data_IF_763536283566
#
_entry.id   IF_763536283566
#
_cell.length_a   1.000
_cell.length_b   1.000
_cell.length_c   1.000
_cell.angle_alpha   90.00
_cell.angle_beta   90.00
_cell.angle_gamma   90.00
#
_symmetry.space_group_name_H-M   'P 1'
#
loop_
_entity.id
_entity.type
_entity.pdbx_description
1 polymer ?
#
# COMPACT_ATOMS: atom_id res chain seq x y z
N UNK A 1 -45.22 -33.05 -49.60
CA UNK A 1 -44.82 -32.05 -48.78
C UNK A 1 -46.04 -31.58 -48.46
N UNK A 2 -46.63 -30.91 -46.94
CA UNK A 2 -47.10 -29.70 -46.72
C UNK A 2 -46.31 -28.47 -46.63
N UNK A 3 -47.11 -27.43 -46.46
CA UNK A 3 -46.35 -26.22 -46.31
C UNK A 3 -46.14 -26.50 -44.61
N UNK A 4 -44.76 -25.61 -43.80
CA UNK A 4 -45.26 -25.53 -42.87
C UNK A 4 -45.91 -24.32 -42.21
N UNK A 5 -46.49 -25.49 -41.05
CA UNK A 5 -47.77 -23.99 -40.16
C UNK A 5 -47.70 -24.54 -38.62
N UNK A 6 -48.31 -23.46 -37.58
CA UNK A 6 -48.22 -23.11 -36.39
C UNK A 6 -46.72 -23.14 -36.03
N UNK A 7 -46.00 -22.30 -36.60
CA UNK A 7 -44.51 -22.19 -35.91
C UNK A 7 -44.92 -21.11 -34.66
N UNK A 8 -44.24 -21.51 -33.53
CA UNK A 8 -44.54 -20.65 -32.16
C UNK A 8 -43.48 -21.02 -31.43
N UNK A 9 -42.78 -20.10 -30.35
CA UNK A 9 -42.05 -20.58 -29.32
C UNK A 9 -42.48 -20.10 -28.16
N UNK A 10 -42.46 -21.13 -27.61
CA UNK A 10 -43.48 -21.39 -25.63
C UNK A 10 -42.58 -19.84 -24.76
N UNK A 11 -41.49 -19.85 -25.12
CA UNK A 11 -40.71 -18.64 -24.21
C UNK A 11 -40.87 -17.50 -24.57
N UNK A 12 -40.94 -17.00 -25.34
CA UNK A 12 -41.50 -15.69 -25.65
C UNK A 12 -42.36 -14.80 -25.02
N UNK A 13 -42.24 -13.83 -24.34
CA UNK A 13 -40.87 -12.92 -24.74
C UNK A 13 -39.75 -13.49 -23.82
N UNK A 14 -38.31 -13.33 -25.01
CA UNK A 14 -36.99 -14.40 -23.99
C UNK A 14 -36.24 -13.22 -23.09
N UNK A 15 -35.57 -13.29 -22.13
CA UNK A 15 -34.91 -12.42 -21.56
C UNK A 15 -33.48 -13.55 -21.35
N UNK A 16 -32.69 -12.71 -21.54
CA UNK A 16 -31.45 -13.51 -21.73
C UNK A 16 -30.22 -12.87 -20.88
N UNK A 17 -29.11 -13.20 -20.20
CA UNK A 17 -28.21 -12.88 -19.59
C UNK A 17 -26.94 -12.52 -20.60
N UNK A 18 -26.06 -11.72 -20.74
CA UNK A 18 -24.75 -11.43 -21.90
C UNK A 18 -23.76 -12.52 -21.07
N UNK A 19 -23.22 -13.07 -21.77
CA UNK A 19 -22.18 -14.33 -21.50
C UNK A 19 -22.39 -15.48 -21.12
N UNK A 20 -24.00 -15.32 -20.81
CA UNK A 20 -24.55 -17.10 -20.19
C UNK A 20 -24.89 -17.39 -21.88
N UNK A 21 -24.78 -19.02 -21.75
CA UNK A 21 -24.85 -19.84 -22.60
C UNK A 21 -26.79 -19.91 -22.60
N UNK A 22 -27.82 -19.73 -23.23
CA UNK A 22 -29.33 -19.84 -23.40
C UNK A 22 -29.16 -21.02 -23.39
N UNK A 23 -30.40 -21.64 -22.32
CA UNK A 23 -30.92 -23.05 -23.16
C UNK A 23 -31.34 -22.81 -24.49
N UNK A 24 -31.40 -23.96 -25.20
CA UNK A 24 -31.60 -23.78 -26.74
C UNK A 24 -33.39 -23.43 -26.62
N UNK A 25 -34.12 -22.64 -27.34
CA UNK A 25 -34.89 -22.40 -27.62
C UNK A 25 -35.50 -23.15 -28.89
N UNK A 26 -36.38 -24.22 -28.37
CA UNK A 26 -36.87 -25.39 -29.28
C UNK A 26 -38.09 -24.52 -29.94
N UNK A 27 -38.36 -24.35 -31.41
CA UNK A 27 -39.92 -24.21 -31.91
C UNK A 27 -40.94 -25.40 -31.91
N UNK A 28 -42.15 -25.32 -31.79
CA UNK A 28 -43.39 -25.83 -32.17
C UNK A 28 -43.82 -25.49 -33.71
N UNK A 29 -43.47 -26.58 -34.64
CA UNK A 29 -43.76 -26.36 -36.10
C UNK A 29 -44.42 -28.04 -36.53
N UNK A 30 -45.43 -27.50 -37.19
CA UNK A 30 -46.06 -28.45 -38.31
C UNK A 30 -45.61 -28.85 -39.18
N UNK A 31 -45.07 -29.57 -39.93
CA UNK A 31 -44.43 -29.76 -41.32
C UNK A 31 -43.44 -29.90 -41.55
N UNK A 32 -42.27 -30.25 -42.42
CA UNK A 32 -40.97 -30.54 -42.68
C UNK A 32 -40.56 -28.93 -43.06
N UNK A 33 -39.33 -28.72 -41.94
CA UNK A 33 -38.71 -27.25 -42.70
C UNK A 33 -37.55 -27.60 -43.37
N UNK A 34 -37.35 -26.53 -44.41
CA UNK A 34 -35.65 -27.10 -45.28
C UNK A 34 -35.45 -25.68 -44.86
N UNK A 35 -35.82 -24.65 -44.56
CA UNK A 35 -35.28 -23.31 -44.05
C UNK A 35 -35.97 -22.35 -43.45
N UNK A 36 -35.19 -21.86 -42.47
CA UNK A 36 -35.73 -20.70 -41.78
C UNK A 36 -34.56 -19.66 -41.43
N UNK A 37 -35.14 -18.79 -40.82
CA UNK A 37 -34.42 -17.16 -40.97
C UNK A 37 -35.07 -16.40 -40.18
N UNK A 38 -34.47 -15.62 -39.46
CA UNK A 38 -34.83 -14.31 -39.01
C UNK A 38 -34.93 -13.52 -40.18
N UNK A 39 -35.86 -12.25 -39.88
CA UNK A 39 -35.94 -10.88 -40.53
C UNK A 39 -34.59 -9.81 -40.42
N UNK A 40 -34.07 -9.46 -39.15
CA UNK A 40 -32.76 -8.83 -39.09
C UNK A 40 -32.30 -10.09 -37.98
N UNK A 41 -31.03 -9.57 -38.01
CA UNK A 41 -29.87 -10.81 -37.28
C UNK A 41 -30.33 -10.69 -36.04
N UNK A 42 -30.24 -12.02 -35.21
CA UNK A 42 -30.26 -11.87 -34.24
C UNK A 42 -28.89 -11.64 -33.06
N UNK A 43 -29.25 -11.05 -32.07
CA UNK A 43 -28.52 -10.56 -31.18
C UNK A 43 -26.73 -11.67 -31.34
N UNK A 44 -25.81 -10.28 -31.17
CA UNK A 44 -24.09 -11.19 -31.40
C UNK A 44 -24.43 -12.19 -30.69
N UNK A 45 -23.83 -13.48 -31.48
CA UNK A 45 -23.61 -14.97 -30.41
C UNK A 45 -24.81 -15.31 -30.44
N UNK A 46 -25.95 -15.22 -30.51
CA UNK A 46 -27.19 -16.29 -31.07
C UNK A 46 -27.31 -16.39 -32.52
N UNK A 47 -27.82 -17.95 -32.41
CA UNK A 47 -27.79 -18.53 -34.19
C UNK A 47 -28.95 -18.87 -34.11
N UNK A 48 -29.50 -19.26 -35.44
CA UNK A 48 -30.53 -20.08 -35.47
C UNK A 48 -30.29 -21.31 -36.69
N UNK A 49 -31.29 -22.36 -36.25
CA UNK A 49 -30.77 -23.69 -36.93
C UNK A 49 -31.65 -23.62 -38.74
N UNK A 50 -30.88 -23.43 -39.36
CA UNK A 50 -31.69 -23.48 -40.40
C UNK A 50 -33.03 -24.23 -40.88
N UNK A 51 -32.79 -25.52 -40.01
CA UNK A 51 -33.46 -26.46 -40.40
C UNK A 51 -34.41 -26.84 -39.37
N UNK A 52 -34.12 -26.69 -38.42
CA UNK A 52 -35.16 -27.10 -36.99
C UNK A 52 -36.06 -25.84 -36.18
N UNK A 53 -34.95 -24.65 -36.95
CA UNK A 53 -35.69 -23.05 -36.16
C UNK A 53 -35.41 -22.88 -34.88
N UNK A 54 -34.55 -24.13 -34.52
CA UNK A 54 -34.12 -23.91 -33.22
C UNK A 54 -33.08 -22.42 -32.68
N UNK A 55 -33.27 -22.07 -31.98
CA UNK A 55 -32.54 -20.71 -31.63
C UNK A 55 -31.64 -21.05 -30.46
N UNK A 56 -30.27 -21.24 -30.90
CA UNK A 56 -28.83 -21.40 -29.21
C UNK A 56 -28.01 -20.50 -29.39
N UNK A 57 -27.11 -20.35 -28.44
CA UNK A 57 -25.55 -19.48 -28.25
C UNK A 57 -25.42 -18.99 -27.11
N UNK A 58 -24.52 -18.12 -26.76
CA UNK A 58 -24.31 -17.19 -25.47
C UNK A 58 -23.97 -15.81 -26.53
N UNK A 59 -25.25 -15.10 -25.84
CA UNK A 59 -25.44 -13.36 -26.83
C UNK A 59 -24.47 -12.61 -26.13
N UNK A 60 -23.92 -11.87 -26.76
CA UNK A 60 -22.21 -11.24 -26.17
C UNK A 60 -22.22 -9.36 -26.34
N UNK A 61 -23.41 -9.17 -26.60
CA UNK A 61 -24.21 -7.52 -26.24
C UNK A 61 -25.26 -7.43 -25.95
N UNK A 62 -25.70 -6.51 -24.90
CA UNK A 62 -26.73 -6.43 -24.37
C UNK A 62 -27.45 -5.77 -25.78
N UNK A 63 -29.37 -5.67 -25.26
CA UNK A 63 -30.14 -5.22 -26.28
C UNK A 63 -31.56 -4.87 -25.23
N UNK A 64 -31.96 -3.91 -26.05
CA UNK A 64 -33.65 -3.69 -24.98
C UNK A 64 -34.52 -5.06 -26.06
N UNK A 65 -35.27 -4.91 -25.51
CA UNK A 65 -36.41 -5.52 -25.89
C UNK A 65 -36.90 -5.23 -27.65
N UNK A 66 -36.34 -6.40 -28.17
CA UNK A 66 -36.59 -6.07 -29.85
C UNK A 66 -37.26 -7.17 -30.71
N UNK A 67 -37.98 -7.29 -31.27
CA UNK A 67 -38.87 -8.10 -32.07
C UNK A 67 -38.27 -8.63 -33.11
N UNK A 68 -38.66 -10.07 -33.44
CA UNK A 68 -38.12 -10.87 -34.62
C UNK A 68 -38.94 -11.54 -35.21
N UNK A 69 -39.31 -11.32 -36.56
CA UNK A 69 -40.33 -12.07 -37.21
C UNK A 69 -39.24 -13.39 -37.81
N UNK A 70 -39.63 -14.66 -37.10
CA UNK A 70 -39.18 -15.84 -37.76
C UNK A 70 -39.59 -16.86 -38.62
N UNK A 71 -39.24 -16.95 -39.61
CA UNK A 71 -40.38 -17.66 -41.12
C UNK A 71 -39.64 -19.14 -41.55
N UNK A 72 -40.59 -20.10 -40.93
CA UNK A 72 -40.13 -21.59 -41.55
C UNK A 72 -40.91 -21.99 -42.71
N UNK A 73 -39.92 -21.81 -43.74
CA UNK A 73 -40.41 -22.62 -45.25
C UNK A 73 -40.06 -23.97 -45.64
N UNK A 74 -40.57 -24.38 -46.48
CA UNK A 74 -40.66 -25.54 -47.40
C UNK A 74 -40.90 -25.07 -48.91
N UNK A 75 -40.69 -25.71 -49.91
CA UNK A 75 -40.60 -25.72 -51.27
C UNK A 75 -42.49 -25.05 -51.95
N UNK A 76 -43.37 -25.65 -50.44
CA UNK A 76 -44.52 -25.75 -50.65
C UNK A 76 -45.12 -24.44 -49.88
N UNK A 77 -44.15 -24.12 -49.41
CA UNK A 77 -45.31 -22.54 -48.28
C UNK A 77 -44.19 -21.93 -47.41
N UNK A 78 -44.62 -21.06 -46.50
CA UNK A 78 -43.79 -20.55 -44.57
C UNK A 78 -45.34 -20.58 -43.73
N UNK A 79 -44.98 -20.28 -43.43
CA UNK A 79 -45.13 -19.72 -41.47
C UNK A 79 -44.10 -18.84 -41.27
N UNK A 80 -44.66 -18.04 -40.30
CA UNK A 80 -44.13 -17.09 -39.57
C UNK A 80 -44.57 -16.36 -37.79
N UNK A 81 -43.81 -16.31 -37.31
CA UNK A 81 -44.02 -16.35 -36.05
C UNK A 81 -43.39 -15.16 -34.93
N UNK A 82 -43.89 -14.02 -34.30
CA UNK A 82 -42.88 -12.38 -33.76
C UNK A 82 -42.26 -13.29 -32.38
N UNK A 83 -40.99 -13.14 -32.14
CA UNK A 83 -40.41 -13.57 -30.75
C UNK A 83 -39.54 -12.15 -30.35
N UNK A 84 -39.46 -11.40 -28.92
CA UNK A 84 -39.41 -10.46 -28.54
C UNK A 84 -38.07 -11.37 -27.75
N UNK A 85 -36.71 -10.55 -27.70
CA UNK A 85 -35.60 -10.63 -26.77
C UNK A 85 -35.25 -9.79 -26.21
N UNK A 86 -34.67 -9.91 -24.87
CA UNK A 86 -34.17 -8.56 -23.99
C UNK A 86 -32.82 -9.82 -23.94
N UNK A 87 -31.71 -8.75 -24.14
CA UNK A 87 -30.31 -8.96 -23.68
C UNK A 87 -29.58 -8.30 -22.15
N UNK A 88 -29.97 -8.77 -20.99
CA UNK A 88 -29.35 -7.81 -19.81
C UNK A 88 -28.10 -8.19 -19.87
N UNK A 89 -27.26 -7.01 -19.35
CA UNK A 89 -25.86 -7.63 -18.17
C UNK A 89 -25.98 -8.55 -17.64
N UNK A 90 -24.88 -9.33 -17.14
CA UNK A 90 -24.49 -10.06 -16.05
C UNK A 90 -24.17 -9.19 -14.83
N UNK A 91 -24.67 -9.66 -13.80
CA UNK A 91 -24.37 -9.12 -12.22
C UNK A 91 -22.94 -9.79 -12.33
N UNK A 92 -21.85 -8.71 -11.71
CA UNK A 92 -20.61 -8.76 -11.51
C UNK A 92 -20.18 -9.46 -10.05
N UNK A 93 -19.12 -10.78 -10.67
CA UNK A 93 -18.94 -11.82 -9.53
C UNK A 93 -17.63 -11.69 -9.36
N UNK A 94 -17.50 -12.21 -7.98
CA UNK A 94 -16.08 -12.69 -7.20
C UNK A 94 -14.95 -11.72 -6.99
N UNK A 95 -15.88 -10.86 -6.81
CA UNK A 95 -14.72 -9.97 -5.80
C UNK A 95 -13.87 -10.37 -5.01
N UNK A 96 -12.57 -9.48 -4.92
CA UNK A 96 -11.68 -9.77 -3.79
C UNK A 96 -10.50 -9.57 -4.07
N UNK A 97 -10.16 -8.77 -2.02
CA UNK A 97 -8.68 -8.10 -2.53
C UNK A 97 -7.74 -9.48 -1.95
N UNK A 98 -6.55 -9.38 -2.52
CA UNK A 98 -5.29 -10.54 -1.97
C UNK A 98 -4.07 -9.32 -1.76
N UNK A 99 -3.46 -9.11 -0.55
CA UNK A 99 -4.57 -9.75 0.78
C UNK A 99 -5.95 -8.74 1.12
N UNK A 100 -6.61 -10.01 1.99
CA UNK A 100 -7.93 -9.01 2.24
C UNK A 100 -7.78 -8.20 3.57
N UNK A 101 -6.50 -8.58 4.28
CA UNK A 101 -6.22 -7.62 5.35
C UNK A 101 -5.25 -6.64 5.13
N UNK A 102 -5.52 -5.11 4.37
CA UNK A 102 -4.85 -4.20 3.92
C UNK A 102 -4.16 -3.44 4.81
N UNK A 103 -3.20 -3.20 5.10
CA UNK A 103 -1.96 -2.03 5.11
C UNK A 103 -1.68 -1.31 4.63
N UNK A 104 -1.62 0.07 5.06
CA UNK A 104 -1.48 1.45 5.04
C UNK A 104 -1.18 1.70 5.60
N UNK A 105 0.04 3.15 5.69
CA UNK A 105 0.69 3.90 6.23
C UNK A 105 0.68 5.52 6.19
N UNK A 106 0.12 6.23 6.88
CA UNK A 106 0.16 7.66 7.41
C UNK A 106 1.01 8.44 6.25
N UNK A 107 0.64 9.44 5.66
CA UNK A 107 1.15 10.32 5.26
C UNK A 107 2.10 9.72 3.56
N UNK A 108 1.79 8.38 3.62
CA UNK A 108 2.37 7.13 2.14
C UNK A 108 1.43 6.92 1.45
N UNK A 109 1.61 7.50 0.03
CA UNK A 109 0.68 6.79 -0.74
C UNK A 109 0.40 5.22 -1.22
N UNK A 110 -0.96 4.53 -1.27
CA UNK A 110 -0.41 3.50 -1.30
C UNK A 110 -1.99 3.03 -2.44
N UNK A 111 -2.15 1.49 -2.68
CA UNK A 111 -3.25 1.07 -3.48
C UNK A 111 -3.54 -0.01 -3.12
N UNK A 112 -4.52 -0.65 -3.44
CA UNK A 112 -5.09 -1.79 -3.30
C UNK A 112 -6.22 -1.79 -4.39
N UNK A 113 -5.72 -3.08 -5.70
CA UNK A 113 -6.45 -3.18 -6.57
C UNK A 113 -6.78 -4.45 -6.66
N UNK A 114 -8.33 -5.05 -6.76
CA UNK A 114 -9.57 -6.27 -6.19
C UNK A 114 -9.36 -6.54 -7.67
N UNK A 115 -9.76 -7.87 -7.88
CA UNK A 115 -9.92 -9.09 -8.69
C UNK A 115 -11.41 -8.86 -8.81
N UNK A 116 -11.92 -8.77 -9.72
CA UNK A 116 -13.51 -8.53 -10.75
C UNK A 116 -13.81 -9.13 -11.31
N UNK A 117 -15.41 -9.79 -11.63
CA UNK A 117 -15.36 -10.44 -12.95
C UNK A 117 -16.66 -9.54 -13.30
N UNK A 118 -16.69 -9.09 -14.63
CA UNK A 118 -17.92 -9.01 -15.46
C UNK A 118 -17.69 -7.15 -15.02
N UNK A 119 -18.87 -6.33 -15.99
CA UNK A 119 -18.68 -4.80 -15.75
C UNK A 119 -19.66 -4.45 -14.84
N UNK A 120 -18.50 -3.81 -14.30
CA UNK A 120 -18.71 -2.62 -12.94
C UNK A 120 -19.34 -1.08 -13.20
N UNK A 121 -19.90 -0.71 -12.80
CA UNK A 121 -20.56 0.35 -12.74
C UNK A 121 -20.66 1.40 -11.92
N UNK A 122 -20.43 0.91 -10.57
CA UNK A 122 -20.64 1.70 -9.58
C UNK A 122 -19.76 0.84 -8.08
N UNK A 123 -19.10 1.28 -7.20
CA UNK A 123 -18.37 0.79 -6.24
C UNK A 123 -18.54 1.53 -5.17
N UNK A 124 -19.04 0.91 -3.91
CA UNK A 124 -19.31 1.72 -2.80
C UNK A 124 -18.75 0.92 -1.57
N UNK A 125 -18.16 1.65 -0.57
CA UNK A 125 -17.92 0.81 0.74
C UNK A 125 -19.02 1.04 1.57
N UNK A 126 -19.63 0.21 2.74
CA UNK A 126 -20.47 -0.08 3.15
C UNK A 126 -20.74 1.38 4.62
N UNK A 127 -19.62 2.24 4.68
CA UNK A 127 -19.13 3.27 5.58
C UNK A 127 -18.09 3.88 4.44
N UNK A 128 -17.97 5.21 5.04
CA UNK A 128 -17.15 5.87 4.69
C UNK A 128 -15.59 5.44 5.03
N UNK A 129 -15.03 5.71 3.76
CA UNK A 129 -13.01 5.36 3.92
C UNK A 129 -12.30 5.92 4.30
N UNK A 130 -11.52 5.19 5.20
CA UNK A 130 -10.30 6.56 6.44
C UNK A 130 -9.72 7.79 5.47
N UNK A 131 -9.39 8.89 6.70
CA UNK A 131 -9.28 9.77 5.47
C UNK A 131 -8.18 10.08 4.67
N UNK A 132 -8.27 10.45 3.44
CA UNK A 132 -7.11 10.45 2.59
C UNK A 132 -7.10 9.33 1.56
N UNK A 133 -7.99 8.13 1.34
CA UNK A 133 -8.60 6.96 1.02
C UNK A 133 -9.60 7.30 -0.43
N UNK A 134 -9.67 6.57 -0.91
CA UNK A 134 -10.63 7.11 -2.24
C UNK A 134 -10.96 5.28 -2.45
N UNK A 135 -11.95 5.24 -3.08
CA UNK A 135 -12.44 4.30 -3.95
C UNK A 135 -12.55 4.45 -5.34
N UNK A 136 -12.26 3.72 -6.70
CA UNK A 136 -12.28 4.17 -8.02
C UNK A 136 -13.84 3.31 -8.17
N UNK A 137 -14.83 3.62 -8.71
CA UNK A 137 -15.98 3.55 -8.97
C UNK A 137 -16.57 2.55 -9.82
N UNK A 138 -15.06 2.39 -11.00
CA UNK A 138 -15.37 1.15 -11.69
C UNK A 138 -14.14 0.74 -11.17
N UNK A 139 -13.56 0.10 -10.75
CA UNK A 139 -11.95 -0.46 -10.87
C UNK A 139 -12.05 -1.03 -9.38
N UNK A 140 -13.08 -0.51 -8.66
CA UNK A 140 -13.23 -0.56 -7.37
C UNK A 140 -11.62 -0.81 -6.69
N UNK A 141 -11.00 0.03 -7.28
CA UNK A 141 -9.48 0.16 -6.15
C UNK A 141 -9.35 1.54 -5.36
N UNK A 142 -8.82 0.66 -3.95
CA UNK A 142 -8.91 1.52 -3.45
C UNK A 142 -7.24 2.25 -3.44
N UNK A 143 -7.22 3.81 -3.06
CA UNK A 143 -5.82 4.09 -3.60
C UNK A 143 -6.03 5.31 -2.88
N UNK A 144 -5.22 5.95 -2.27
CA UNK A 144 -4.54 7.57 -1.94
C UNK A 144 -3.56 7.35 -0.83
N UNK A 145 -3.39 8.61 0.15
CA UNK A 145 -2.50 9.03 1.14
C UNK A 145 -3.36 9.03 2.34
N UNK A 146 -3.04 8.54 3.38
CA UNK A 146 -3.98 8.36 4.62
C UNK A 146 -3.78 9.23 5.49
N UNK A 147 -4.95 9.98 5.78
CA UNK A 147 -4.16 11.21 6.64
C UNK A 147 -4.08 11.00 8.58
N UNK A 148 -4.98 9.47 8.81
CA UNK A 148 -5.24 9.96 10.16
C UNK A 148 -4.68 7.65 10.53
N UNK A 149 -4.50 7.61 11.62
CA UNK A 149 -4.21 6.51 12.12
C UNK A 149 -5.35 5.81 12.48
N UNK A 150 -5.40 4.76 12.05
CA UNK A 150 -6.78 3.53 12.19
C UNK A 150 -6.41 2.17 12.87
N UNK A 151 -6.96 1.94 13.68
CA UNK A 151 -7.16 0.06 14.34
C UNK A 151 -7.41 -0.54 12.56
N UNK A 152 -7.15 -1.78 12.76
CA UNK A 152 -7.50 -2.66 11.87
C UNK A 152 -9.38 -2.50 11.98
N UNK A 153 -10.13 -1.82 11.06
CA UNK A 153 -11.50 -1.82 11.48
C UNK A 153 -12.08 -2.51 9.34
N UNK A 154 -13.37 -2.99 9.97
CA UNK A 154 -13.73 -4.13 8.27
C UNK A 154 -14.32 -2.87 7.60
N UNK A 155 -14.64 -3.29 6.33
CA UNK A 155 -14.91 -2.48 5.66
C UNK A 155 -15.22 -3.51 4.37
N UNK A 156 -16.72 -3.27 4.21
CA UNK A 156 -17.35 -4.28 3.20
C UNK A 156 -17.46 -3.64 1.77
N UNK A 157 -17.11 -3.86 0.68
CA UNK A 157 -16.93 -3.25 -0.61
C UNK A 157 -17.98 -3.97 -1.27
N UNK A 158 -18.48 -3.43 -1.80
CA UNK A 158 -19.47 -3.81 -3.03
C UNK A 158 -19.68 -3.00 -4.69
N UNK A 159 -19.39 -4.44 -5.30
CA UNK A 159 -19.20 -3.41 -7.06
C UNK A 159 -20.88 -3.95 -7.45
N UNK A 160 -21.36 -3.27 -8.43
CA UNK A 160 -22.97 -3.29 -9.03
C UNK A 160 -22.38 -2.60 -10.05
N UNK A 161 -23.87 -3.11 -11.17
CA UNK A 161 -24.51 -2.95 -12.00
C UNK A 161 -25.86 -2.52 -12.19
N UNK A 162 -25.94 -2.12 -13.02
CA UNK A 162 -27.44 -2.39 -13.56
C UNK A 162 -28.52 -4.00 -13.12
N UNK A 163 -27.56 -4.74 -13.36
CA UNK A 163 -28.61 -6.28 -13.63
C UNK A 163 -27.80 -6.74 -11.99
N UNK A 164 -27.51 -6.57 -10.96
CA UNK A 164 -27.09 -6.91 -9.61
C UNK A 164 -25.47 -6.65 -9.23
N UNK A 165 -25.06 -7.38 -8.02
CA UNK A 165 -23.97 -6.65 -7.38
C UNK A 165 -22.84 -7.94 -6.63
N UNK A 166 -21.62 -7.58 -6.42
CA UNK A 166 -21.18 -8.93 -5.38
C UNK A 166 -20.23 -7.80 -4.57
N UNK A 167 -20.10 -8.58 -3.25
CA UNK A 167 -19.55 -7.91 -2.04
C UNK A 167 -18.21 -8.72 -1.80
N UNK A 168 -17.56 -8.23 -0.66
CA UNK A 168 -16.44 -8.91 -0.41
C UNK A 168 -16.16 -7.79 1.05
N UNK A 169 -15.66 -8.47 2.21
CA UNK A 169 -15.36 -7.90 3.40
C UNK A 169 -13.90 -7.86 3.76
N UNK A 170 -13.33 -6.88 3.94
CA UNK A 170 -11.45 -6.43 4.00
C UNK A 170 -11.68 -5.51 5.06
N UNK A 171 -10.11 -5.95 5.50
CA UNK A 171 -9.79 -5.17 6.85
C UNK A 171 -8.80 -3.88 6.72
N UNK A 172 -8.76 -2.95 7.14
CA UNK A 172 -8.11 -1.97 6.65
C UNK A 172 -7.19 -1.27 8.30
N UNK A 173 -6.05 -1.68 8.24
CA UNK A 173 -5.54 -1.03 9.21
C UNK A 173 -4.63 0.12 8.59
N UNK A 174 -4.25 0.86 9.12
CA UNK A 174 -3.85 2.29 9.24
C UNK A 174 -2.97 2.82 10.11
N UNK A 175 -1.16 2.10 10.26
CA UNK A 175 -0.21 2.95 10.84
C UNK A 175 0.19 4.17 10.74
N UNK A 176 0.72 4.75 11.62
CA UNK A 176 1.32 6.09 12.27
C UNK A 176 2.21 5.67 11.15
N UNK A 177 3.25 7.10 11.46
CA UNK A 177 4.29 6.86 10.72
C UNK A 177 5.55 5.51 11.21
N UNK A 178 5.65 4.57 10.14
CA UNK A 178 6.18 3.25 10.21
C UNK A 178 7.27 3.20 11.23
N UNK A 179 7.73 2.53 12.49
CA UNK A 179 8.93 2.42 12.75
C UNK A 179 9.97 2.21 12.17
N UNK A 180 11.36 2.97 12.12
CA UNK A 180 12.92 2.07 11.04
C UNK A 180 12.62 0.99 11.25
N UNK A 181 13.25 0.36 10.31
CA UNK A 181 13.64 -0.59 9.89
C UNK A 181 14.93 -0.77 10.64
N UNK A 182 15.01 -2.11 11.57
CA UNK A 182 16.49 -1.85 12.39
C UNK A 182 17.49 -2.08 11.36
N UNK A 183 17.61 -2.72 9.90
CA UNK A 183 18.28 -2.78 9.34
C UNK A 183 18.97 -4.43 9.04
N UNK A 184 18.61 -4.96 10.64
CA UNK A 184 18.78 -6.68 10.27
C UNK A 184 18.64 -7.28 9.27
N UNK A 185 19.47 -8.28 8.66
CA UNK A 185 19.17 -8.97 7.81
C UNK A 185 19.59 -10.67 8.00
N UNK A 186 19.83 -11.10 9.18
CA UNK A 186 20.08 -12.43 9.63
C UNK A 186 18.96 -12.53 10.73
N UNK A 187 18.28 -13.93 10.65
CA UNK A 187 17.57 -14.08 11.65
C UNK A 187 18.67 -14.89 12.31
N UNK A 188 17.92 -15.91 14.23
CA UNK A 188 18.23 -16.62 14.90
C UNK A 188 17.57 -17.77 14.53
N UNK A 189 18.28 -19.33 15.39
CA UNK A 189 17.53 -20.17 15.69
C UNK A 189 17.25 -20.09 17.14
N UNK A 190 16.52 -21.57 17.72
CA UNK A 190 16.14 -21.69 18.98
C UNK A 190 17.20 -21.58 20.10
N UNK A 191 18.77 -22.05 19.54
CA UNK A 191 19.78 -22.02 20.30
C UNK A 191 20.88 -20.57 20.13
N UNK A 192 20.40 -19.70 19.47
CA UNK A 192 21.14 -18.85 19.41
C UNK A 192 22.15 -18.26 18.17
N UNK A 193 22.22 -19.52 17.21
CA UNK A 193 22.88 -19.66 16.14
C UNK A 193 22.60 -19.05 14.91
N UNK A 194 23.29 -17.77 14.10
CA UNK A 194 22.96 -17.21 13.09
C UNK A 194 21.91 -18.01 11.88
N UNK A 195 20.70 -17.96 11.86
CA UNK A 195 19.83 -18.15 10.37
C UNK A 195 19.95 -17.42 9.38
N UNK A 196 20.88 -17.15 8.09
CA UNK A 196 21.32 -16.25 7.44
C UNK A 196 20.07 -16.53 6.23
N UNK A 197 19.50 -17.68 6.54
CA UNK A 197 18.64 -17.46 5.08
C UNK A 197 16.83 -17.22 5.68
N UNK A 198 17.22 -17.15 6.82
CA UNK A 198 15.64 -16.77 7.81
C UNK A 198 14.45 -18.47 7.40
N UNK A 199 14.78 -19.32 7.23
CA UNK A 199 13.82 -20.18 7.14
C UNK A 199 13.42 -21.38 7.88
N UNK A 200 14.16 -21.33 8.86
CA UNK A 200 14.06 -22.17 10.43
C UNK A 200 12.51 -21.95 10.78
N UNK A 201 11.42 -22.28 11.46
CA UNK A 201 10.48 -21.82 12.44
C UNK A 201 10.66 -21.08 13.18
N UNK A 202 11.78 -21.08 13.86
CA UNK A 202 12.00 -20.42 14.77
C UNK A 202 12.17 -18.41 14.62
N UNK A 203 12.83 -18.65 13.20
CA UNK A 203 13.19 -17.56 12.61
C UNK A 203 11.44 -16.75 12.20
N UNK A 204 10.58 -17.10 12.59
CA UNK A 204 9.22 -16.63 12.15
C UNK A 204 9.02 -15.34 12.91
N UNK A 205 8.49 -14.56 12.58
CA UNK A 205 8.37 -13.42 12.95
C UNK A 205 9.57 -12.28 13.65
N UNK A 206 11.06 -13.07 12.83
CA UNK A 206 12.28 -12.20 13.61
C UNK A 206 12.17 -10.89 12.96
N UNK A 207 13.03 -10.03 12.63
CA UNK A 207 13.01 -8.42 12.12
C UNK A 207 14.05 -8.95 10.45
N UNK A 208 14.79 -9.55 10.69
CA UNK A 208 15.49 -10.21 9.46
C UNK A 208 14.57 -11.00 8.28
N UNK A 209 14.24 -11.82 8.89
CA UNK A 209 12.91 -12.55 8.21
C UNK A 209 11.47 -11.14 7.88
N UNK A 210 11.15 -10.40 8.43
CA UNK A 210 10.29 -9.70 8.29
C UNK A 210 10.22 -8.24 7.64
N UNK A 211 11.45 -7.86 7.78
CA UNK A 211 12.10 -6.73 7.16
C UNK A 211 10.96 -5.38 6.85
N UNK A 212 10.07 -5.35 8.16
CA UNK A 212 8.65 -4.26 8.07
C UNK A 212 9.81 -3.30 8.32
N UNK A 213 8.85 -2.17 8.64
CA UNK A 213 9.25 -0.69 8.41
C UNK A 213 10.14 0.55 8.07
N UNK A 214 10.15 1.37 7.81
CA UNK A 214 11.04 2.40 7.07
C UNK A 214 12.39 1.90 6.94
N UNK A 215 13.07 2.28 5.77
CA UNK A 215 14.49 2.15 5.33
C UNK A 215 15.41 3.29 5.95
N UNK A 216 16.31 3.33 6.58
CA UNK A 216 17.17 4.80 7.04
C UNK A 216 17.44 5.68 5.73
N UNK A 217 16.99 6.63 5.70
CA UNK A 217 17.86 7.71 4.27
C UNK A 217 18.25 8.65 4.70
N UNK A 218 19.38 8.97 4.61
CA UNK A 218 20.03 10.23 5.28
C UNK A 218 20.96 10.93 3.95
N UNK A 219 20.95 12.16 3.72
CA UNK A 219 21.43 13.30 3.09
C UNK A 219 22.47 13.99 3.50
N UNK A 220 24.03 14.03 2.89
CA UNK A 220 24.90 14.36 3.54
C UNK A 220 24.94 15.63 2.96
N UNK A 221 25.16 16.90 3.51
CA UNK A 221 25.19 18.50 2.61
C UNK A 221 26.69 19.18 3.11
N UNK A 222 27.18 19.89 2.46
CA UNK A 222 27.91 21.54 3.02
C UNK A 222 27.10 22.56 2.57
N UNK A 223 27.24 22.72 3.28
CA UNK A 223 26.34 24.14 3.27
C UNK A 223 28.10 25.57 3.63
N UNK A 224 27.83 25.95 2.35
CA UNK A 224 28.87 27.59 2.22
C UNK A 224 28.49 28.30 3.47
N UNK A 225 28.87 28.89 4.11
CA UNK A 225 28.14 29.89 4.96
C UNK A 225 29.08 31.45 5.00
N UNK A 226 30.04 31.01 4.63
CA UNK A 226 31.17 32.25 4.17
C UNK A 226 32.46 31.86 3.45
N UNK A 227 32.98 32.84 2.37
CA UNK A 227 33.86 32.51 2.10
C UNK A 227 35.41 31.66 2.78
N UNK A 228 35.52 30.19 2.48
CA UNK A 228 36.40 29.64 3.34
C UNK A 228 35.68 28.53 4.73
N UNK A 229 34.13 28.77 4.90
CA UNK A 229 33.68 28.03 6.29
C UNK A 229 32.58 27.96 5.55
N UNK A 230 32.94 26.40 6.04
CA UNK A 230 31.67 25.40 5.62
C UNK A 230 31.16 24.83 6.75
N UNK A 231 30.05 24.28 6.86
CA UNK A 231 29.28 23.45 7.53
C UNK A 231 28.68 22.42 7.18
N UNK A 232 28.81 21.41 8.00
CA UNK A 232 28.62 20.01 7.41
C UNK A 232 27.14 19.80 8.27
N UNK A 233 25.67 19.13 7.33
CA UNK A 233 24.70 18.54 7.95
C UNK A 233 24.31 17.29 7.13
N UNK A 234 23.49 16.53 7.99
CA UNK A 234 22.76 15.00 7.31
C UNK A 234 21.76 15.76 7.41
N UNK A 235 20.60 15.37 6.25
CA UNK A 235 19.26 15.46 6.55
C UNK A 235 18.81 13.99 6.67
N UNK A 236 17.85 13.52 7.46
CA UNK A 236 17.10 12.58 7.72
C UNK A 236 15.74 12.85 6.53
N UNK A 237 15.95 11.89 5.35
CA UNK A 237 15.02 12.31 4.72
C UNK A 237 13.53 11.58 4.84
N UNK A 238 13.33 10.94 5.90
CA UNK A 238 12.11 10.63 6.52
C UNK A 238 11.00 11.12 7.50
N UNK A 239 12.35 11.96 8.16
CA UNK A 239 11.62 12.41 9.66
C UNK A 239 11.59 14.67 9.34
N UNK A 240 12.89 14.40 8.19
CA UNK A 240 12.70 15.78 8.07
C UNK A 240 13.93 16.38 8.43
N UNK A 241 14.18 16.04 10.11
CA UNK A 241 15.27 16.40 10.85
C UNK A 241 16.70 16.34 10.41
N UNK A 242 17.24 17.30 10.50
CA UNK A 242 18.64 17.64 10.42
C UNK A 242 19.66 17.71 11.47
N UNK A 243 20.36 16.88 11.25
CA UNK A 243 21.98 16.76 12.18
C UNK A 243 22.66 17.66 11.76
N UNK A 244 23.80 18.11 12.54
CA UNK A 244 25.23 18.13 12.37
C UNK A 244 25.35 16.85 12.14
N UNK A 245 26.39 17.04 11.19
CA UNK A 245 26.94 15.84 10.36
C UNK A 245 28.13 15.14 11.50
N UNK A 246 28.84 16.45 12.41
CA UNK A 246 29.57 15.75 13.78
C UNK A 246 28.90 16.10 14.61
N UNK A 247 29.70 15.38 15.49
CA UNK A 247 29.15 15.31 16.87
C UNK A 247 29.52 16.86 17.47
N UNK A 248 29.28 17.06 18.61
CA UNK A 248 30.13 18.51 18.80
C UNK A 248 31.53 18.36 19.51
N UNK A 249 32.23 19.44 18.63
CA UNK A 249 34.21 19.73 19.46
C UNK A 249 34.71 18.83 18.10
N UNK A 250 33.79 17.67 17.71
CA UNK A 250 34.25 18.00 16.27
C UNK A 250 33.77 18.76 14.49
N UNK A 251 35.28 19.09 13.38
CA UNK A 251 34.69 19.36 12.58
C UNK A 251 35.35 18.94 11.44
N UNK A 252 35.20 19.05 10.25
CA UNK A 252 35.38 18.82 8.74
C UNK A 252 34.21 17.98 8.52
N UNK A 253 34.56 17.33 7.00
CA UNK A 253 33.44 16.54 6.54
C UNK A 253 33.74 15.30 6.69
N UNK A 254 34.69 14.71 7.37
CA UNK A 254 34.88 13.78 7.76
C UNK A 254 34.63 13.51 9.19
N UNK A 255 34.73 14.55 10.15
CA UNK A 255 34.31 14.56 11.63
C UNK A 255 36.21 14.27 11.92
N UNK A 256 37.24 14.49 11.30
CA UNK A 256 38.19 13.93 11.53
C UNK A 256 39.04 15.23 12.62
N UNK A 257 38.83 16.45 12.45
CA UNK A 257 39.29 17.80 12.34
C UNK A 257 38.48 18.17 14.21
N UNK A 258 39.17 18.67 15.12
CA UNK A 258 38.97 18.74 16.52
C UNK A 258 38.86 17.49 17.32
N UNK A 259 38.33 17.80 18.32
CA UNK A 259 38.43 16.23 19.46
C UNK A 259 36.76 16.37 20.13
N UNK A 260 37.26 14.66 20.82
CA UNK A 260 35.82 14.41 21.52
C UNK A 260 36.10 15.26 22.55
N UNK A 261 35.21 15.91 23.09
CA UNK A 261 34.50 16.61 24.67
C UNK A 261 33.29 16.33 25.61
N UNK A 262 34.08 15.63 26.49
CA UNK A 262 32.78 15.33 27.46
C UNK A 262 32.03 16.44 28.09
N UNK A 263 30.42 16.66 27.86
CA UNK A 263 30.07 17.31 28.45
C UNK A 263 29.32 16.78 29.58
N UNK A 264 28.38 17.60 30.34
CA UNK A 264 27.49 17.29 31.56
C UNK A 264 26.06 17.40 30.48
N UNK A 265 25.07 17.32 31.41
CA UNK A 265 23.86 17.27 30.26
C UNK A 265 23.46 18.98 30.02
N UNK A 266 23.99 19.95 31.00
CA UNK A 266 23.62 21.48 31.01
C UNK A 266 24.77 21.92 29.92
N UNK A 267 26.19 21.78 29.82
CA UNK A 267 26.92 21.72 28.41
C UNK A 267 26.63 21.58 27.55
N UNK A 268 26.32 20.10 27.54
CA UNK A 268 25.98 19.71 26.12
C UNK A 268 24.66 20.58 25.59
N UNK A 269 23.85 20.74 26.18
CA UNK A 269 22.48 21.31 25.97
C UNK A 269 22.90 23.07 25.44
N UNK A 270 23.74 23.67 26.24
CA UNK A 270 24.31 24.70 25.86
C UNK A 270 25.40 24.37 24.48
N UNK A 271 25.90 23.38 24.06
CA UNK A 271 26.48 23.22 22.80
C UNK A 271 25.53 23.51 21.99
N UNK A 272 24.94 22.85 21.70
CA UNK A 272 23.88 23.04 20.62
C UNK A 272 22.91 24.33 20.67
N UNK A 273 22.50 24.83 22.16
CA UNK A 273 21.84 26.14 21.74
C UNK A 273 23.00 27.20 21.18
N UNK A 274 24.20 27.30 21.96
CA UNK A 274 25.39 28.19 21.10
C UNK A 274 25.16 28.16 19.30
N UNK A 275 25.02 27.04 18.58
CA UNK A 275 24.45 26.70 17.28
C UNK A 275 23.69 27.74 16.90
N UNK A 276 22.75 28.48 17.47
CA UNK A 276 21.60 28.96 17.18
C UNK A 276 21.94 30.90 17.00
N UNK A 277 23.04 31.23 17.61
CA UNK A 277 23.85 32.55 17.61
C UNK A 277 24.02 32.95 15.92
N UNK A 278 23.52 33.97 16.17
CA UNK A 278 23.92 34.94 15.03
C UNK A 278 22.94 34.74 13.97
N UNK A 279 23.63 34.18 12.65
CA UNK A 279 23.00 33.21 11.50
C UNK A 279 22.84 31.93 11.53
N UNK A 280 23.21 31.66 12.69
CA UNK A 280 23.26 29.96 13.19
C UNK A 280 24.26 28.64 12.39
N UNK A 281 23.99 27.88 13.03
CA UNK A 281 24.99 26.82 12.03
C UNK A 281 24.60 26.27 10.92
N UNK A 282 24.81 26.45 9.69
CA UNK A 282 24.36 25.75 8.28
C UNK A 282 22.93 26.60 8.11
N UNK A 283 23.22 28.10 8.22
CA UNK A 283 21.74 28.97 8.33
C UNK A 283 20.68 29.13 9.33
N UNK A 284 20.71 28.07 10.33
CA UNK A 284 19.62 27.58 10.94
C UNK A 284 19.40 27.48 12.58
N UNK A 285 19.23 28.39 13.17
CA UNK A 285 18.96 28.83 14.99
C UNK A 285 17.81 28.25 15.17
N UNK A 286 17.44 26.87 15.15
CA UNK A 286 16.95 26.28 15.99
C UNK A 286 17.36 25.10 16.30
N UNK A 287 18.53 24.53 16.63
CA UNK A 287 19.55 23.49 17.17
C UNK A 287 19.03 23.30 18.33
N UNK A 288 19.05 21.95 19.04
CA UNK A 288 18.50 21.54 20.23
C UNK A 288 19.20 20.30 20.45
N UNK A 289 19.42 19.91 21.15
CA UNK A 289 19.80 18.15 21.75
C UNK A 289 18.77 17.66 21.79
N UNK A 290 19.10 15.92 20.91
CA UNK A 290 17.99 15.73 20.73
C UNK A 290 17.18 14.77 21.51
N UNK A 291 15.66 14.36 21.12
CA UNK A 291 15.28 13.40 22.05
C UNK A 291 15.73 12.26 21.90
N UNK A 292 15.67 11.04 22.56
CA UNK A 292 16.33 9.62 23.20
C UNK A 292 15.88 8.60 21.75
N UNK A 293 14.49 8.98 21.13
CA UNK A 293 13.31 8.54 20.14
C UNK A 293 14.29 8.68 18.78
N UNK A 294 14.76 10.07 18.92
CA UNK A 294 15.34 10.63 17.88
C UNK A 294 16.71 10.20 17.15
N UNK A 295 17.34 9.80 18.51
CA UNK A 295 18.90 9.66 18.38
C UNK A 295 18.80 7.94 18.09
N UNK A 296 17.88 7.51 18.65
CA UNK A 296 17.91 5.95 18.20
C UNK A 296 17.31 5.26 16.87
N UNK A 297 16.41 6.45 16.13
CA UNK A 297 17.18 7.55 14.87
C UNK A 297 18.42 6.67 13.98
N UNK A 298 19.40 6.84 14.88
CA UNK A 298 20.35 6.48 13.98
C UNK A 298 21.35 5.98 14.30
N UNK A 299 21.10 4.41 14.97
CA UNK A 299 21.26 2.76 15.33
C UNK A 299 21.23 2.46 13.66
N UNK A 300 22.45 1.45 13.57
CA UNK A 300 21.98 0.52 13.02
C UNK A 300 22.43 -0.72 13.35
N UNK A 301 21.54 -1.73 13.25
CA UNK A 301 21.86 -3.41 14.19
C UNK A 301 22.37 -3.99 12.95
N UNK A 302 22.76 -3.81 12.02
CA UNK A 302 23.06 -4.94 10.98
C UNK A 302 24.49 -4.75 11.38
N UNK A 303 24.82 -3.80 11.35
CA UNK A 303 26.54 -3.49 11.79
C UNK A 303 26.95 -4.54 12.78
N UNK A 304 27.87 -5.78 12.61
CA UNK A 304 28.74 -6.28 13.17
C UNK A 304 29.53 -5.71 14.20
N UNK A 305 30.18 -4.99 14.09
CA UNK A 305 31.18 -3.89 15.10
C UNK A 305 30.69 -2.77 15.62
N UNK A 306 31.36 -1.65 16.58
CA UNK A 306 31.18 -1.05 17.27
C UNK A 306 32.27 -0.07 15.96
N UNK A 307 31.66 1.29 16.01
CA UNK A 307 30.08 1.70 16.40
C UNK A 307 29.04 1.11 15.12
N UNK A 308 27.59 1.03 16.17
CA UNK A 308 26.32 0.69 15.95
C UNK A 308 25.57 1.84 14.68
N UNK A 309 26.01 2.47 13.43
CA UNK A 309 25.30 3.64 13.16
C UNK A 309 25.82 3.93 11.76
N UNK A 310 25.41 4.46 10.84
CA UNK A 310 25.56 4.99 9.28
C UNK A 310 26.53 5.61 9.32
N UNK A 311 27.33 5.14 9.27
CA UNK A 311 29.25 6.03 9.96
C UNK A 311 29.61 7.00 8.07
N UNK A 312 28.52 6.68 6.99
CA UNK A 312 28.40 7.42 6.22
C UNK A 312 27.95 8.60 6.22
N UNK A 313 26.63 8.18 6.81
CA UNK A 313 26.17 9.89 7.15
C UNK A 313 26.68 10.54 8.78
N UNK A 314 27.12 9.56 9.41
CA UNK A 314 27.44 10.31 10.62
C UNK A 314 29.35 9.74 11.05
N UNK A 315 30.26 10.41 10.13
CA UNK A 315 31.53 9.73 10.42
C UNK A 315 31.68 10.62 11.99
N UNK A 316 32.85 10.19 12.28
CA UNK A 316 33.83 10.27 13.55
C UNK A 316 32.63 9.71 14.79
N UNK A 317 31.63 9.21 14.43
CA UNK A 317 31.05 8.53 15.90
C UNK A 317 30.92 7.67 16.04
N UNK A 318 31.93 7.33 17.32
CA UNK A 318 32.52 6.95 18.13
C UNK A 318 31.70 6.06 19.05
N UNK A 319 31.80 4.48 19.65
CA UNK A 319 31.06 3.85 20.07
C UNK A 319 31.60 3.57 21.26
N UNK A 320 32.73 4.52 22.09
CA UNK A 320 33.39 4.46 23.09
C UNK A 320 32.49 4.77 23.93
N UNK A 321 31.85 6.16 24.05
CA UNK A 321 30.93 6.86 24.52
C UNK A 321 29.64 7.16 24.70
N UNK A 322 29.05 7.35 25.36
CA UNK A 322 27.55 7.74 25.63
C UNK A 322 27.40 9.14 24.97
N UNK A 323 26.09 9.30 24.42
CA UNK A 323 25.64 10.33 23.28
C UNK A 323 24.38 11.31 24.53
N UNK A 324 24.23 12.26 24.46
CA UNK A 324 23.17 12.57 25.94
C UNK A 324 21.82 13.05 24.45
N UNK A 325 20.74 12.71 25.03
CA UNK A 325 19.58 13.08 24.91
C UNK A 325 18.97 14.28 26.12
N UNK A 326 17.83 14.72 25.30
CA UNK A 326 17.50 15.60 26.41
C UNK A 326 16.09 15.36 27.10
N UNK A 327 15.92 14.06 27.20
CA UNK A 327 14.65 13.21 27.92
C UNK A 327 15.23 12.71 29.24
N UNK A 328 14.88 13.21 30.55
CA UNK A 328 15.07 12.77 31.93
C UNK A 328 14.88 11.18 32.07
N UNK A 329 15.73 10.70 32.91
CA UNK A 329 15.18 9.21 33.46
C UNK A 329 14.00 9.21 34.25
N UNK A 330 13.32 9.29 34.18
CA UNK A 330 12.05 9.49 35.46
C UNK A 330 12.12 8.81 36.30
N UNK A 331 12.15 7.55 36.41
CA UNK A 331 12.64 7.05 38.01
C UNK A 331 13.60 7.90 39.03
N UNK A 332 14.31 8.61 37.93
CA UNK A 332 15.89 9.19 38.99
C UNK A 332 16.39 11.04 38.04
N UNK A 333 15.22 11.45 38.33
CA UNK A 333 15.37 12.81 37.57
C UNK A 333 16.67 13.61 37.83
N UNK A 334 17.99 12.92 38.63
CA UNK A 334 19.25 13.39 38.86
C UNK A 334 19.97 12.44 37.38
N UNK A 335 19.29 11.79 37.07
CA UNK A 335 19.85 11.49 35.51
C UNK A 335 19.28 11.50 34.17
N UNK A 336 19.90 11.68 33.07
CA UNK A 336 19.31 11.49 31.59
C UNK A 336 19.51 10.23 30.93
N UNK A 337 18.64 9.96 30.26
CA UNK A 337 18.74 9.15 28.80
C UNK A 337 19.47 9.27 28.07
N UNK A 338 20.84 8.03 27.80
CA UNK A 338 21.68 8.46 26.44
C UNK A 338 21.72 7.16 25.90
N UNK A 339 22.16 7.42 24.56
CA UNK A 339 22.40 5.88 23.64
C UNK A 339 24.03 5.82 23.69
N UNK A 340 24.24 4.39 23.43
CA UNK A 340 25.00 3.55 23.31
C UNK A 340 25.22 3.32 22.15
N UNK A 341 26.19 3.76 21.21
CA UNK A 341 26.64 3.30 19.82
C UNK A 341 27.55 1.95 19.82
N UNK A 342 28.01 1.52 20.90
CA UNK A 342 28.74 0.14 20.94
C UNK A 342 27.78 -0.94 20.80
N UNK A 343 27.00 -0.45 20.93
CA UNK A 343 25.72 -1.83 21.47
C UNK A 343 24.26 -1.47 20.55
N UNK A 344 23.76 0.33 20.07
CA UNK A 344 22.54 0.44 20.18
C UNK A 344 21.21 0.45 21.09
N UNK A 345 22.01 0.39 22.38
CA UNK A 345 21.20 0.33 23.35
C UNK A 345 21.13 1.70 24.12
N UNK A 346 20.10 2.18 24.35
CA UNK A 346 19.15 3.22 25.34
C UNK A 346 19.71 2.83 26.90
N UNK A 347 20.27 3.99 27.32
CA UNK A 347 20.67 3.73 29.02
C UNK A 347 20.54 4.81 29.93
N UNK A 348 20.44 5.07 30.73
CA UNK A 348 21.19 6.47 31.62
C UNK A 348 22.22 6.85 32.54
N UNK A 349 22.98 7.94 32.36
CA UNK A 349 23.41 8.20 33.24
C UNK A 349 23.41 9.98 33.92
N UNK A 350 24.67 10.24 35.11
CA UNK A 350 23.84 11.33 36.33
C UNK A 350 24.25 12.72 35.43
N UNK A 351 22.90 13.34 35.47
CA UNK A 351 23.15 14.31 34.18
C UNK A 351 24.36 15.73 34.77
N UNK A 352 24.84 15.73 35.56
CA UNK A 352 26.01 16.35 36.18
C UNK A 352 27.49 15.84 35.78
N UNK A 353 27.61 14.71 35.43
CA UNK A 353 29.18 14.22 35.76
C UNK A 353 29.05 14.39 33.92
N UNK A 354 30.12 15.15 33.25
CA UNK A 354 31.12 15.28 32.60
C UNK A 354 31.39 13.73 31.84
N UNK A 355 30.83 13.04 30.84
CA UNK A 355 30.86 11.85 30.76
C UNK A 355 30.46 11.43 29.78
N UNK A 356 29.23 12.22 27.83
CA UNK A 356 29.11 11.54 27.15
C UNK A 356 29.16 13.19 26.16
N UNK A 357 28.70 12.66 25.27
CA UNK A 357 29.42 13.13 23.72
C UNK A 357 27.65 13.73 23.69
N UNK A 358 27.62 15.33 22.54
CA UNK A 358 26.63 15.64 22.51
C UNK A 358 26.50 16.01 20.67
N UNK A 359 25.41 15.37 20.39
CA UNK A 359 25.02 15.56 18.65
C UNK A 359 24.01 16.74 18.61
N UNK A 360 23.85 17.65 17.47
CA UNK A 360 22.58 18.32 18.05
C UNK A 360 21.94 18.13 16.25
N UNK A 361 20.41 18.74 16.64
CA UNK A 361 19.46 18.32 15.63
C UNK A 361 18.71 19.73 15.61
N UNK A 362 18.09 19.63 14.53
CA UNK A 362 17.44 20.70 14.35
C UNK A 362 16.29 20.39 13.30
N UNK A 363 14.77 20.52 13.75
CA UNK A 363 13.54 20.43 12.44
C UNK A 363 13.27 20.93 11.45
#
# INVERSE_FOLDING_TARGET
MAPPSALSYAGTPFTFTQGATITTATPSVTGTVTSCNSDIPLPAGLGINGTTCAISGTPTTTQSATNYTITASNAYGSTNTTISITVNLAPPTGLAYTPSALVFYKGVAGAATPTVTGTVTSCNPNVALPGGLTLNATTCTISGTPTVFQASTNYTITASNSSGNTNTTISIMIFGTPPMKTMQTNCWDATGTIDATCVAVSSAGQDGKLQKGTNPSFTNQTVNVAVGVNHYITVDNLTGLVWKTCHEDRTNSNCAGGADVYHDLASATTACANLNAGTGYANRTNWRLPTISEMETLVDFNVATSPRTFVASFPGTTGSYYYWSSNLYLPDTTKSLVLYFSSGSTTWTNKTVAGSLARCVSP
#
